data_IF_500177069794
#
_entry.id   IF_500177069794
#
_cell.length_a   1.000
_cell.length_b   1.000
_cell.length_c   1.000
_cell.angle_alpha   90.00
_cell.angle_beta   90.00
_cell.angle_gamma   90.00
#
_symmetry.space_group_name_H-M   'P 1'
#
loop_
_entity.id
_entity.type
_entity.pdbx_description
1 polymer ?
#
# COMPACT_ATOMS: atom_id res chain seq x y z
N UNK A 1 -19.63 -8.55 0.07
CA UNK A 1 -19.10 -9.61 -1.39
C UNK A 1 -19.63 -8.67 -2.64
N UNK A 2 -19.00 -9.24 -3.73
CA UNK A 2 -19.67 -8.69 -4.60
C UNK A 2 -20.16 -9.88 -5.72
N UNK A 3 -21.04 -9.22 -6.56
CA UNK A 3 -21.73 -10.84 -7.35
C UNK A 3 -20.70 -10.50 -8.63
N UNK A 4 -20.32 -12.14 -8.78
CA UNK A 4 -19.47 -12.56 -9.95
C UNK A 4 -20.05 -13.51 -10.97
N UNK A 5 -19.59 -13.25 -12.21
CA UNK A 5 -20.01 -14.48 -13.15
C UNK A 5 -18.76 -15.38 -13.24
N UNK A 6 -19.16 -16.43 -13.00
CA UNK A 6 -18.50 -18.02 -12.93
C UNK A 6 -19.07 -18.75 -14.48
N UNK A 7 -18.64 -18.32 -15.52
CA UNK A 7 -19.19 -19.44 -16.49
C UNK A 7 -20.76 -18.68 -16.53
N UNK A 8 -21.79 -19.01 -16.80
CA UNK A 8 -23.15 -18.83 -17.21
C UNK A 8 -24.03 -18.80 -16.04
N UNK A 9 -23.44 -18.84 -14.68
CA UNK A 9 -24.18 -18.53 -13.43
C UNK A 9 -23.67 -17.42 -12.50
N UNK A 10 -24.30 -16.78 -11.90
CA UNK A 10 -24.32 -15.90 -10.65
C UNK A 10 -23.84 -16.20 -9.57
N UNK A 11 -22.47 -15.96 -9.03
CA UNK A 11 -22.39 -15.94 -7.26
C UNK A 11 -21.75 -15.18 -7.25
N UNK A 12 -21.64 -15.08 -5.83
CA UNK A 12 -20.52 -13.94 -4.77
C UNK A 12 -19.32 -14.13 -4.23
N UNK A 13 -18.32 -13.64 -4.47
CA UNK A 13 -17.06 -14.01 -4.04
C UNK A 13 -15.99 -12.69 -3.85
N UNK A 14 -15.17 -13.13 -2.98
CA UNK A 14 -14.78 -12.26 -2.47
C UNK A 14 -13.38 -11.67 -3.52
N UNK A 15 -13.16 -10.41 -3.89
CA UNK A 15 -12.03 -9.82 -4.49
C UNK A 15 -10.24 -10.01 -4.42
N UNK A 16 -9.43 -11.14 -4.94
CA UNK A 16 -8.46 -11.35 -4.44
C UNK A 16 -7.65 -10.62 -5.18
N UNK A 17 -6.72 -9.63 -4.52
CA UNK A 17 -5.68 -8.93 -5.46
C UNK A 17 -4.32 -8.99 -4.76
N UNK A 18 -3.45 -8.56 -5.60
CA UNK A 18 -1.99 -8.40 -5.36
C UNK A 18 -1.80 -6.82 -5.47
N UNK A 19 -1.23 -6.37 -4.43
CA UNK A 19 -1.17 -5.00 -3.95
C UNK A 19 0.70 -5.03 -3.87
N UNK A 20 1.04 -4.11 -4.47
CA UNK A 20 2.67 -3.51 -4.59
C UNK A 20 2.63 -2.03 -3.90
N UNK A 21 3.22 -2.13 -2.91
CA UNK A 21 3.91 -0.75 -2.16
C UNK A 21 5.71 -0.73 -2.29
N UNK A 22 6.24 0.44 -2.41
CA UNK A 22 7.35 0.94 -2.87
C UNK A 22 7.44 2.11 -1.27
N UNK A 23 8.19 1.07 -0.20
CA UNK A 23 8.62 1.70 0.69
C UNK A 23 9.54 2.90 0.88
N UNK A 24 10.18 4.26 0.72
CA UNK A 24 11.12 5.64 0.42
C UNK A 24 11.95 5.14 1.25
N UNK A 25 13.15 5.08 1.37
CA UNK A 25 14.21 5.20 2.11
C UNK A 25 14.82 6.74 2.08
N UNK A 26 14.55 8.11 3.04
CA UNK A 26 15.41 8.93 2.35
C UNK A 26 16.27 8.97 4.22
N UNK A 27 17.92 9.45 3.44
CA UNK A 27 18.33 10.18 4.34
C UNK A 27 18.21 11.73 4.47
N UNK A 28 16.94 11.82 5.12
CA UNK A 28 16.60 12.90 5.28
C UNK A 28 17.64 14.37 6.33
N UNK A 29 17.33 15.76 5.99
CA UNK A 29 18.52 16.05 7.02
C UNK A 29 18.68 16.12 8.13
N UNK A 30 19.30 14.99 8.39
CA UNK A 30 19.25 14.05 10.01
C UNK A 30 20.17 15.46 10.53
N UNK A 31 19.69 16.10 11.71
CA UNK A 31 20.11 17.79 12.57
C UNK A 31 21.93 16.97 12.89
N UNK A 32 22.36 17.98 12.32
CA UNK A 32 23.69 17.64 12.17
C UNK A 32 24.40 17.08 13.18
N UNK A 33 23.81 16.74 14.60
CA UNK A 33 24.01 16.41 15.48
C UNK A 33 23.87 14.72 15.72
N UNK A 34 23.06 14.31 14.46
CA UNK A 34 22.55 12.75 14.61
C UNK A 34 24.40 12.03 13.68
N UNK A 35 24.68 12.89 12.56
CA UNK A 35 25.15 13.02 11.40
C UNK A 35 26.80 11.95 12.26
N UNK A 36 26.84 13.25 13.19
CA UNK A 36 28.31 13.03 13.84
C UNK A 36 28.94 11.77 15.23
N UNK A 37 27.78 11.21 15.24
CA UNK A 37 27.68 10.31 16.01
C UNK A 37 27.44 8.76 15.74
N UNK A 38 27.03 8.42 14.43
CA UNK A 38 26.39 7.09 13.87
C UNK A 38 26.84 6.52 12.61
N UNK A 39 28.06 7.75 11.57
CA UNK A 39 28.05 7.79 9.99
C UNK A 39 27.20 7.63 9.07
N UNK A 40 27.70 7.84 7.74
CA UNK A 40 26.02 8.47 7.17
C UNK A 40 25.69 6.78 6.67
N UNK A 41 24.01 6.99 7.51
CA UNK A 41 23.20 5.83 6.93
C UNK A 41 22.49 5.69 5.40
N UNK A 42 22.79 4.96 5.30
CA UNK A 42 22.35 4.89 3.15
C UNK A 42 21.13 4.86 3.18
N UNK A 43 20.50 5.13 2.37
CA UNK A 43 19.23 5.63 2.15
C UNK A 43 18.44 3.93 2.14
N UNK A 44 19.38 2.54 1.46
CA UNK A 44 18.93 1.49 1.38
C UNK A 44 18.23 1.19 2.88
N UNK A 45 19.62 1.19 3.80
CA UNK A 45 19.24 0.38 4.94
C UNK A 45 17.88 1.70 5.67
N UNK A 46 17.25 2.52 5.54
CA UNK A 46 16.47 3.22 5.84
C UNK A 46 15.65 2.62 5.16
N UNK A 47 15.33 2.42 3.86
CA UNK A 47 14.29 1.88 3.47
C UNK A 47 14.26 0.40 3.71
N UNK A 48 14.73 0.04 3.98
CA UNK A 48 14.99 -1.30 4.69
C UNK A 48 14.34 -1.77 6.31
N UNK A 49 14.34 -0.36 6.96
CA UNK A 49 14.45 -0.33 8.02
C UNK A 49 12.63 -0.59 8.34
N UNK A 50 12.30 0.90 7.42
CA UNK A 50 10.81 0.99 6.97
C UNK A 50 9.87 0.08 6.08
N UNK A 51 10.07 -0.87 5.62
CA UNK A 51 9.79 -1.91 4.86
C UNK A 51 9.53 -2.72 5.98
N UNK A 52 10.64 -3.15 6.89
CA UNK A 52 10.29 -3.90 8.08
C UNK A 52 9.49 -3.94 9.10
N UNK A 53 9.52 -2.66 9.73
CA UNK A 53 8.22 -2.09 10.65
C UNK A 53 6.73 -2.00 9.38
N UNK A 54 6.52 -1.69 8.25
CA UNK A 54 5.25 -1.53 7.76
C UNK A 54 4.69 -2.90 7.91
N UNK A 55 5.86 -3.81 7.17
CA UNK A 55 5.35 -5.24 7.28
C UNK A 55 4.78 -6.12 8.69
N UNK A 56 5.82 -4.99 9.70
CA UNK A 56 4.79 -5.91 11.32
C UNK A 56 3.71 -5.25 11.43
N UNK A 57 3.22 -3.97 10.89
CA UNK A 57 2.27 -3.42 11.41
C UNK A 57 1.04 -4.12 10.35
N UNK A 58 1.36 -4.26 8.70
CA UNK A 58 0.45 -4.64 7.94
C UNK A 58 -0.08 -6.58 8.56
N UNK A 59 0.93 -7.13 9.31
CA UNK A 59 0.28 -8.36 9.71
C UNK A 59 -0.25 -8.44 11.27
N UNK A 60 -0.54 -6.91 11.57
CA UNK A 60 -0.73 -7.52 12.65
C UNK A 60 -1.68 -6.19 12.93
N UNK A 61 -2.39 -5.91 12.17
CA UNK A 61 -3.40 -4.50 12.15
C UNK A 61 -4.59 -5.56 11.43
N UNK A 62 -5.87 -5.27 12.22
CA UNK A 62 -6.81 -6.10 11.71
C UNK A 62 -7.67 -5.24 10.85
N UNK A 63 -7.26 -5.40 9.30
CA UNK A 63 -8.47 -5.07 8.40
C UNK A 63 -9.77 -5.48 8.42
N UNK A 64 -10.70 -4.39 8.35
CA UNK A 64 -12.32 -4.65 8.37
C UNK A 64 -12.52 -5.15 6.73
N UNK A 65 -13.05 -6.16 6.30
CA UNK A 65 -12.88 -6.99 5.36
C UNK A 65 -12.01 -7.66 4.60
N UNK A 66 -10.95 -7.20 4.70
CA UNK A 66 -9.60 -7.76 4.27
C UNK A 66 -9.71 -9.00 5.01
N UNK A 67 -8.55 -9.76 3.94
CA UNK A 67 -8.01 -11.03 4.94
C UNK A 67 -6.70 -10.72 4.22
N UNK A 68 -5.63 -10.86 4.88
CA UNK A 68 -3.71 -10.51 4.35
C UNK A 68 -3.65 -12.48 4.27
N UNK A 69 -3.31 -12.84 2.75
CA UNK A 69 -2.94 -13.87 2.70
C UNK A 69 -1.65 -14.30 2.66
N UNK A 70 -0.51 -13.39 1.79
CA UNK A 70 0.41 -13.36 1.73
C UNK A 70 1.35 -11.97 2.17
N UNK A 71 2.45 -12.04 2.54
CA UNK A 71 3.50 -10.97 2.56
C UNK A 71 4.94 -11.01 1.94
N UNK A 72 5.20 -10.76 0.72
CA UNK A 72 6.50 -10.91 -0.18
C UNK A 72 7.18 -9.36 0.55
N UNK A 73 8.14 -9.62 1.07
CA UNK A 73 9.37 -8.40 1.37
C UNK A 73 10.56 -8.52 1.21
N UNK A 74 10.82 -9.51 0.20
CA UNK A 74 12.10 -9.81 0.03
C UNK A 74 12.67 -9.76 -1.30
N UNK A 75 11.88 -8.62 -1.95
CA UNK A 75 12.46 -8.23 -3.27
C UNK A 75 13.61 -7.04 -2.81
N UNK A 76 14.31 -6.94 -4.24
CA UNK A 76 15.43 -5.95 -3.94
C UNK A 76 15.38 -4.65 -3.78
N UNK A 77 16.21 -3.90 -2.63
CA UNK A 77 15.93 -2.59 -3.02
C UNK A 77 16.33 -1.96 -4.09
N UNK A 78 15.67 -1.14 -4.58
CA UNK A 78 16.27 0.01 -5.75
C UNK A 78 16.45 1.12 -5.47
N UNK A 79 17.51 1.99 -6.14
CA UNK A 79 17.70 3.42 -6.23
C UNK A 79 17.61 4.18 -7.27
N UNK A 80 16.67 5.38 -7.04
CA UNK A 80 16.76 6.59 -8.02
C UNK A 80 18.02 7.58 -7.75
N UNK A 81 18.43 7.92 -8.71
CA UNK A 81 19.12 9.25 -8.37
C UNK A 81 18.21 10.27 -8.41
N UNK A 82 18.15 11.60 -7.51
CA UNK A 82 17.36 12.06 -7.36
C UNK A 82 18.24 13.85 -8.14
N UNK A 83 17.46 14.23 -9.01
CA UNK A 83 18.19 15.45 -10.01
C UNK A 83 18.60 16.77 -9.50
N UNK A 84 17.92 16.81 -8.52
CA UNK A 84 17.97 18.13 -7.57
C UNK A 84 19.29 18.58 -6.57
N UNK A 85 19.37 17.15 -6.33
CA UNK A 85 20.45 17.20 -5.35
C UNK A 85 21.79 16.48 -4.88
N UNK A 86 22.01 15.82 -6.29
CA UNK A 86 22.83 14.53 -6.08
C UNK A 86 22.29 13.27 -5.25
N UNK A 87 21.47 13.44 -4.11
CA UNK A 87 20.78 12.00 -3.38
C UNK A 87 20.45 11.07 -4.04
N UNK A 88 20.85 10.08 -3.45
CA UNK A 88 20.04 9.00 -3.96
C UNK A 88 19.11 8.44 -3.03
N UNK A 89 17.76 8.08 -3.74
CA UNK A 89 16.39 7.39 -3.13
C UNK A 89 16.36 5.99 -3.58
N UNK A 90 16.24 5.64 -2.01
CA UNK A 90 16.00 4.01 -2.06
C UNK A 90 14.64 3.59 -1.55
N UNK A 91 13.87 2.75 -2.46
CA UNK A 91 13.12 2.04 -2.68
C UNK A 91 13.03 1.14 -1.80
N UNK A 92 12.20 0.42 -1.16
CA UNK A 92 12.22 -1.14 -0.75
C UNK A 92 10.33 -1.27 -1.38
N UNK A 93 10.45 -2.93 -2.05
CA UNK A 93 9.28 -2.90 -2.29
C UNK A 93 8.61 -4.25 -1.36
N UNK A 94 7.42 -4.09 -1.86
CA UNK A 94 6.65 -5.24 -0.76
C UNK A 94 5.24 -5.88 -1.70
N UNK A 95 4.94 -6.84 -1.57
CA UNK A 95 3.91 -6.96 -2.26
C UNK A 95 2.69 -7.69 -0.98
N UNK A 96 1.71 -7.40 -1.35
CA UNK A 96 0.57 -8.21 -0.41
C UNK A 96 -0.37 -8.81 -1.52
N UNK A 97 -0.50 -10.09 -0.93
CA UNK A 97 -2.13 -10.74 -1.81
C UNK A 97 -2.96 -10.62 -0.48
N UNK A 98 -4.01 -10.11 -0.42
CA UNK A 98 -5.24 -9.92 -0.08
C UNK A 98 -6.37 -10.47 -0.76
N UNK A 99 -7.75 -10.67 0.54
CA UNK A 99 -8.85 -11.30 -0.06
C UNK A 99 -9.88 -9.98 0.60
N UNK A 100 -10.44 -9.00 -0.17
CA UNK A 100 -11.44 -8.45 0.36
C UNK A 100 -13.20 -8.85 0.13
N UNK A 101 -13.42 -7.96 0.71
CA UNK A 101 -15.12 -8.37 0.16
C UNK A 101 -15.63 -7.47 -0.08
N UNK A 102 -15.03 -6.26 -0.64
CA UNK A 102 -15.93 -5.05 -1.29
C UNK A 102 -14.54 -4.56 -1.97
N UNK A 103 -15.08 -3.76 -3.13
CA UNK A 103 -14.30 -2.84 -3.71
C UNK A 103 -13.23 -1.86 -2.78
N UNK A 104 -14.51 -0.91 -1.92
CA UNK A 104 -14.30 0.01 -0.63
C UNK A 104 -13.48 -0.38 -0.32
N UNK A 105 -13.53 -1.95 0.40
CA UNK A 105 -11.99 -2.39 1.56
C UNK A 105 -10.60 -2.49 0.92
N UNK A 106 -10.75 -2.19 -0.50
CA UNK A 106 -9.48 -2.23 -0.91
C UNK A 106 -8.65 -0.87 -0.89
N UNK A 107 -9.62 0.28 -0.84
CA UNK A 107 -9.35 1.82 -0.90
C UNK A 107 -8.44 2.18 -0.20
N UNK A 108 -8.42 1.76 1.33
CA UNK A 108 -7.07 2.12 2.34
C UNK A 108 -5.92 1.74 1.55
N UNK A 109 -5.34 0.99 0.99
CA UNK A 109 -4.55 0.25 0.49
C UNK A 109 -3.86 1.10 -1.07
N UNK A 110 -4.87 1.86 -1.59
CA UNK A 110 -4.63 2.26 -2.91
C UNK A 110 -4.46 3.81 -2.69
N UNK A 111 -5.02 4.20 -2.01
CA UNK A 111 -4.56 5.70 -1.24
C UNK A 111 -3.79 5.73 -1.00
N UNK A 112 -3.00 4.87 -0.33
CA UNK A 112 -1.27 5.21 0.27
C UNK A 112 -0.22 5.79 -0.80
N UNK A 113 0.69 6.42 -0.02
CA UNK A 113 1.54 7.32 -0.98
C UNK A 113 2.72 6.55 -1.56
N UNK A 114 2.88 5.61 -0.86
CA UNK A 114 3.97 4.36 -1.14
C UNK A 114 3.34 2.96 -2.02
N UNK A 115 1.94 3.25 -2.38
CA UNK A 115 1.30 2.71 -3.53
C UNK A 115 1.79 2.48 -4.44
N UNK A 116 1.90 1.40 -5.61
CA UNK A 116 2.52 1.58 -6.96
C UNK A 116 1.55 0.72 -8.00
N UNK A 117 1.18 -0.49 -7.32
CA UNK A 117 -0.01 -1.20 -8.33
C UNK A 117 -0.87 -1.98 -7.40
N UNK A 118 -1.78 -2.21 -8.24
CA UNK A 118 -3.02 -3.24 -8.01
C UNK A 118 -3.08 -4.16 -8.88
N UNK A 119 -2.99 -5.72 -8.91
CA UNK A 119 -3.62 -6.64 -10.08
C UNK A 119 -4.69 -7.55 -9.26
N UNK A 120 -5.83 -7.41 -9.63
CA UNK A 120 -6.86 -8.29 -9.31
C UNK A 120 -6.79 -9.77 -10.03
N UNK A 121 -6.97 -10.62 -9.15
CA UNK A 121 -6.77 -12.38 -9.67
C UNK A 121 -7.76 -13.06 -9.88
N UNK A 122 -8.73 -12.40 -8.90
CA UNK A 122 -9.98 -13.24 -8.73
C UNK A 122 -10.84 -12.28 -8.34
N UNK A 123 -12.51 -11.86 -8.52
CA UNK A 123 -13.10 -13.01 -9.92
C UNK A 123 -12.14 -11.72 -11.38
N UNK A 124 -12.75 -13.23 -12.52
CA UNK A 124 -11.85 -12.47 -13.57
C UNK A 124 -12.94 -11.20 -14.22
N UNK A 125 -14.22 -10.86 -13.69
CA UNK A 125 -15.49 -10.05 -14.20
C UNK A 125 -16.01 -9.95 -13.10
N UNK A 126 -16.21 -8.70 -12.57
CA UNK A 126 -17.43 -7.93 -11.52
C UNK A 126 -18.49 -7.61 -11.69
N UNK A 127 -19.44 -7.50 -11.48
CA UNK A 127 -20.80 -6.88 -11.82
C UNK A 127 -21.32 -5.89 -10.39
N UNK A 128 -21.14 -4.58 -10.49
CA UNK A 128 -21.72 -3.77 -9.89
C UNK A 128 -23.22 -3.03 -10.23
N UNK A 129 -24.02 -3.20 -8.94
CA UNK A 129 -25.04 -2.30 -9.07
C UNK A 129 -24.77 -0.93 -8.95
N UNK A 130 -25.63 0.12 -9.22
CA UNK A 130 -26.12 1.46 -9.10
C UNK A 130 -25.51 2.20 -7.57
N UNK A 131 -25.70 1.07 -6.70
CA UNK A 131 -25.42 1.35 -5.16
C UNK A 131 -23.89 0.76 -4.46
N UNK A 132 -23.84 -0.22 -5.28
CA UNK A 132 -21.88 -0.71 -5.00
C UNK A 132 -21.17 0.61 -5.79
N UNK A 133 -21.66 0.80 -6.78
CA UNK A 133 -20.84 2.52 -7.39
C UNK A 133 -21.11 3.84 -6.60
N UNK A 134 -22.05 3.83 -6.21
CA UNK A 134 -22.59 4.98 -4.55
C UNK A 134 -21.73 4.94 -3.88
N UNK A 135 -21.72 3.46 -3.36
CA UNK A 135 -20.60 3.08 -1.39
C UNK A 135 -19.40 3.73 -2.53
N UNK A 136 -18.90 2.77 -3.39
CA UNK A 136 -17.74 3.18 -3.53
C UNK A 136 -17.31 4.47 -3.78
N UNK A 137 -17.72 5.68 -4.79
CA UNK A 137 -17.59 6.40 -4.53
C UNK A 137 -17.56 7.46 -3.25
N UNK A 138 -18.69 7.43 -2.35
CA UNK A 138 -18.81 7.58 -1.46
C UNK A 138 -17.84 7.10 -0.59
N UNK A 139 -17.07 6.33 -0.24
CA UNK A 139 -16.27 5.90 0.62
C UNK A 139 -14.41 6.42 0.29
N UNK A 140 -14.34 6.65 -0.96
CA UNK A 140 -13.69 6.80 -1.34
C UNK A 140 -13.29 8.86 -1.58
N UNK A 141 -14.40 9.64 -1.17
CA UNK A 141 -14.50 10.74 -1.00
C UNK A 141 -14.31 10.73 0.64
N UNK A 142 -14.38 9.79 1.67
CA UNK A 142 -13.97 9.85 2.51
C UNK A 142 -12.77 9.84 3.25
N UNK A 143 -12.48 8.23 2.53
CA UNK A 143 -10.70 8.03 2.15
C UNK A 143 -9.76 9.55 1.99
N UNK A 144 -10.23 10.21 0.81
CA UNK A 144 -9.58 10.78 0.11
C UNK A 144 -9.03 12.12 1.44
N UNK A 145 -10.33 12.67 2.46
CA UNK A 145 -9.95 13.36 2.97
C UNK A 145 -9.59 13.24 4.36
N UNK A 146 -9.74 11.91 4.80
CA UNK A 146 -9.07 11.47 5.86
C UNK A 146 -7.58 11.49 5.42
N UNK A 147 -7.58 11.03 4.37
CA UNK A 147 -5.85 11.70 4.26
C UNK A 147 -4.90 12.83 4.14
N UNK A 148 -6.00 14.09 3.36
CA UNK A 148 -5.57 14.90 3.64
C UNK A 148 -5.46 16.01 4.87
N UNK A 149 -6.41 15.10 5.83
CA UNK A 149 -6.82 15.74 7.14
C UNK A 149 -5.32 15.01 7.86
N UNK A 150 -4.42 13.92 7.40
CA UNK A 150 -3.64 13.56 7.80
C UNK A 150 -2.34 13.81 7.76
N UNK A 151 -1.95 14.54 6.94
CA UNK A 151 -0.44 15.34 6.21
C UNK A 151 -0.67 16.16 7.12
N UNK A 152 -1.19 16.47 8.09
CA UNK A 152 -1.06 17.74 9.21
C UNK A 152 -0.11 17.07 10.19
N UNK A 153 -0.45 15.57 10.76
CA UNK A 153 -0.01 14.97 11.66
C UNK A 153 1.25 14.25 11.12
N UNK A 154 2.73 14.28 11.36
CA UNK A 154 3.96 13.53 11.25
C UNK A 154 4.06 12.59 12.46
N UNK A 155 3.21 11.27 11.98
CA UNK A 155 3.49 9.92 13.03
C UNK A 155 4.85 8.93 11.93
#
# INVERSE_FOLDING_TARGET
MLRVKKGDSWDYSPIRAKIRFDFRGETGRQSFLGALAFGKTKPEEVAESIRQRRVAMLKNLPWQGVALEEIQADQEIYTIPEAEQGERLAYAPVELTVRADSLEDLLPFVLREEFRKIKIIEPEEMVFSNFDMERAIYKMGQEFRSELNNEGDPF
#
